data_IF_356449700726
#
_entry.id   IF_356449700726
#
_cell.length_a   1.000
_cell.length_b   1.000
_cell.length_c   1.000
_cell.angle_alpha   90.00
_cell.angle_beta   90.00
_cell.angle_gamma   90.00
#
_symmetry.space_group_name_H-M   'P 1'
#
loop_
_entity.id
_entity.type
_entity.pdbx_description
1 polymer ?
#
# COMPACT_ATOMS: atom_id res chain seq x y z
N UNK A 1 -12.29 29.88 1.05
CA UNK A 1 -11.93 28.26 1.27
C UNK A 1 -10.65 27.97 0.83
N UNK A 2 -9.40 27.75 1.34
CA UNK A 2 -8.34 27.72 0.52
C UNK A 2 -8.19 25.93 0.76
N UNK A 3 -7.65 25.64 -0.58
CA UNK A 3 -7.71 24.20 -0.97
C UNK A 3 -6.82 23.40 -0.07
N UNK A 4 -6.90 22.45 0.43
CA UNK A 4 -5.79 22.10 1.68
C UNK A 4 -4.77 21.52 0.56
N UNK A 5 -3.29 21.75 1.20
CA UNK A 5 -2.10 21.46 0.88
C UNK A 5 -1.72 20.32 0.22
N UNK A 6 -1.97 20.04 -1.46
CA UNK A 6 -1.85 18.88 -1.99
C UNK A 6 -0.21 17.90 -1.78
N UNK A 7 0.65 18.90 -1.83
CA UNK A 7 1.55 18.26 -0.97
C UNK A 7 2.19 17.22 0.08
N UNK A 8 1.25 18.05 1.16
CA UNK A 8 1.58 16.85 2.40
C UNK A 8 0.60 15.56 2.14
N UNK A 9 -0.49 15.60 1.42
CA UNK A 9 -0.91 14.06 1.07
C UNK A 9 0.09 13.26 0.50
N UNK A 10 0.64 14.11 -0.60
CA UNK A 10 1.55 12.74 -0.96
C UNK A 10 2.84 12.31 -0.73
N UNK A 11 3.32 12.85 0.41
CA UNK A 11 4.33 13.19 1.70
C UNK A 11 4.00 11.79 2.33
N UNK A 12 2.97 11.31 2.91
CA UNK A 12 1.68 10.67 3.75
C UNK A 12 1.49 8.92 2.69
N UNK A 13 1.30 8.98 1.52
CA UNK A 13 1.01 7.82 0.54
C UNK A 13 2.27 7.56 -0.63
N UNK A 14 2.54 6.12 0.71
CA UNK A 14 3.07 5.18 -0.44
C UNK A 14 2.56 4.40 -1.51
N UNK A 15 2.80 4.67 -2.61
CA UNK A 15 2.41 3.78 -3.93
C UNK A 15 3.60 3.28 -4.64
N UNK A 16 4.00 1.99 -4.66
CA UNK A 16 4.59 1.29 -5.63
C UNK A 16 4.37 1.60 -7.00
N UNK A 17 4.90 1.90 -8.21
CA UNK A 17 3.91 2.02 -9.03
C UNK A 17 4.27 1.24 -10.14
N UNK A 18 3.61 0.88 -10.93
CA UNK A 18 4.12 0.06 -12.39
C UNK A 18 3.35 1.08 -14.00
N UNK A 19 4.29 1.10 -15.13
CA UNK A 19 4.61 2.33 -15.87
C UNK A 19 2.85 2.72 -16.46
N UNK A 20 1.86 1.31 -16.76
CA UNK A 20 0.89 1.63 -17.31
C UNK A 20 -0.20 1.62 -17.01
N UNK A 21 -0.68 1.69 -15.74
CA UNK A 21 -1.92 1.59 -15.00
C UNK A 21 -2.09 3.04 -14.61
N UNK A 22 -0.52 3.90 -14.62
CA UNK A 22 -0.13 5.37 -13.90
C UNK A 22 -0.43 5.77 -15.34
N UNK A 23 -0.69 5.78 -15.75
CA UNK A 23 -1.27 6.91 -16.93
C UNK A 23 -2.57 7.38 -16.66
N UNK A 24 -3.14 6.75 -16.32
CA UNK A 24 -4.95 7.32 -15.37
C UNK A 24 -4.79 7.82 -14.46
N UNK A 25 -4.18 7.20 -13.61
CA UNK A 25 -4.27 7.96 -12.27
C UNK A 25 -3.03 9.00 -12.53
N UNK A 26 -1.94 8.85 -13.43
CA UNK A 26 -1.07 10.11 -13.87
C UNK A 26 -1.63 11.27 -14.28
N UNK A 27 -2.81 11.62 -15.11
CA UNK A 27 -3.91 12.06 -15.37
C UNK A 27 -4.27 13.29 -14.38
N UNK A 28 -5.28 12.04 -13.09
CA UNK A 28 -5.62 12.84 -11.68
C UNK A 28 -4.46 13.46 -11.03
N UNK A 29 -3.04 13.17 -11.12
CA UNK A 29 -2.09 13.42 -10.30
C UNK A 29 -1.05 14.41 -11.00
N UNK A 30 -1.05 14.78 -12.09
CA UNK A 30 -0.54 15.73 -13.02
C UNK A 30 -1.01 17.16 -13.06
N UNK A 31 -2.05 17.55 -12.26
CA UNK A 31 -1.97 18.88 -11.82
C UNK A 31 -1.37 18.98 -10.67
N UNK A 32 -0.73 18.44 -10.50
CA UNK A 32 -0.54 18.78 -8.83
C UNK A 32 0.74 18.20 -8.25
N UNK A 33 2.11 17.36 -8.90
CA UNK A 33 2.88 16.97 -8.71
C UNK A 33 4.14 17.14 -9.73
N UNK A 34 4.50 18.33 -10.08
CA UNK A 34 5.71 18.85 -10.76
C UNK A 34 6.87 18.88 -10.19
N UNK A 35 7.61 18.76 -9.20
CA UNK A 35 8.71 18.70 -8.56
C UNK A 35 9.54 16.91 -8.04
N UNK A 36 8.95 15.89 -8.28
CA UNK A 36 9.91 14.97 -8.58
C UNK A 36 9.55 14.35 -10.04
N UNK A 37 10.43 14.75 -10.84
CA UNK A 37 10.82 14.05 -11.95
C UNK A 37 12.42 14.09 -12.21
N UNK A 38 13.00 12.82 -11.76
CA UNK A 38 14.40 12.18 -12.59
C UNK A 38 14.48 10.74 -12.22
N UNK A 39 14.62 10.28 -13.35
CA UNK A 39 15.88 8.90 -13.64
C UNK A 39 15.12 7.60 -12.97
N UNK A 40 14.30 6.85 -14.06
CA UNK A 40 13.80 5.78 -13.57
C UNK A 40 13.61 4.87 -15.55
N UNK A 41 15.10 4.14 -15.97
CA UNK A 41 14.78 4.21 -17.35
C UNK A 41 14.48 2.24 -17.54
N UNK A 42 13.53 2.04 -18.40
CA UNK A 42 12.73 0.70 -18.70
C UNK A 42 13.91 -0.26 -19.28
N UNK A 43 13.58 -1.36 -18.75
CA UNK A 43 13.53 -2.44 -19.05
C UNK A 43 13.12 -3.53 -18.04
N UNK A 44 12.69 -3.46 -16.84
CA UNK A 44 12.90 -4.99 -16.28
C UNK A 44 11.66 -5.09 -15.81
N UNK A 45 10.51 -3.97 -15.64
CA UNK A 45 9.43 -3.45 -15.97
C UNK A 45 8.23 -4.17 -17.21
N UNK A 46 9.06 -4.57 -17.87
CA UNK A 46 8.09 -5.73 -18.80
C UNK A 46 7.77 -7.02 -18.65
N UNK A 47 8.60 -7.99 -17.77
CA UNK A 47 8.58 -9.21 -17.11
C UNK A 47 8.05 -9.62 -16.13
N UNK A 48 8.08 -7.83 -15.04
CA UNK A 48 7.45 -7.35 -14.11
C UNK A 48 5.83 -7.18 -13.86
N UNK A 49 5.62 -6.70 -15.53
CA UNK A 49 3.96 -5.93 -15.55
C UNK A 49 3.47 -7.36 -16.16
N UNK A 50 4.08 -8.10 -16.98
CA UNK A 50 3.13 -9.71 -17.32
C UNK A 50 3.01 -10.30 -16.03
N UNK A 51 3.43 -10.11 -15.37
CA UNK A 51 3.51 -11.66 -14.06
C UNK A 51 2.24 -10.77 -13.10
N UNK A 52 2.47 -9.54 -12.48
CA UNK A 52 1.79 -8.86 -12.51
C UNK A 52 0.27 -8.89 -13.17
N UNK A 53 0.13 -8.76 -14.33
CA UNK A 53 -1.04 -8.91 -15.07
C UNK A 53 -1.49 -10.47 -14.72
N UNK A 54 -0.60 -11.62 -15.28
CA UNK A 54 -0.93 -12.99 -14.75
C UNK A 54 -1.83 -12.72 -13.61
N UNK A 55 -1.20 -12.74 -12.59
CA UNK A 55 -1.78 -12.18 -10.99
C UNK A 55 -3.15 -11.72 -10.75
N UNK A 56 -3.26 -10.62 -11.64
CA UNK A 56 -4.70 -9.55 -11.52
C UNK A 56 -5.39 -10.43 -12.38
N UNK A 57 -5.59 -11.12 -13.39
CA UNK A 57 -6.32 -11.61 -14.31
C UNK A 57 -6.66 -12.63 -14.02
N UNK A 58 -5.70 -13.43 -13.28
CA UNK A 58 -6.32 -14.50 -12.72
C UNK A 58 -6.87 -14.30 -11.06
N UNK A 59 -6.72 -13.04 -10.80
CA UNK A 59 -8.07 -13.18 -9.75
C UNK A 59 -9.42 -12.25 -9.41
N UNK A 60 -9.64 -12.02 -10.57
CA UNK A 60 -11.28 -12.26 -11.66
C UNK A 60 -11.59 -12.98 -11.30
N UNK A 61 -10.98 -14.03 -11.98
CA UNK A 61 -11.20 -15.76 -12.29
C UNK A 61 -10.91 -16.46 -10.70
N UNK A 62 -10.34 -16.31 -9.74
CA UNK A 62 -10.36 -17.07 -8.77
C UNK A 62 -10.96 -17.47 -7.72
N UNK A 63 -12.18 -16.63 -7.90
CA UNK A 63 -13.53 -17.02 -7.21
C UNK A 63 -14.31 -18.20 -7.58
N UNK A 64 -14.50 -18.54 -9.48
CA UNK A 64 -14.38 -19.67 -9.43
C UNK A 64 -13.94 -20.85 -9.80
N UNK A 65 -12.75 -20.80 -9.17
CA UNK A 65 -11.97 -21.88 -9.59
C UNK A 65 -12.15 -22.99 -7.89
N UNK A 66 -12.07 -24.07 -8.38
CA UNK A 66 -11.97 -25.36 -6.96
C UNK A 66 -10.95 -25.13 -6.28
N UNK A 67 -11.28 -25.46 -4.76
CA UNK A 67 -10.71 -25.46 -3.62
C UNK A 67 -8.90 -25.56 -3.78
N UNK A 68 -8.72 -26.53 -4.98
CA UNK A 68 -7.42 -27.55 -5.59
C UNK A 68 -6.55 -26.37 -5.71
N UNK A 69 -7.30 -25.84 -6.73
CA UNK A 69 -6.71 -25.01 -7.68
C UNK A 69 -6.28 -23.59 -6.65
N UNK A 70 -7.33 -22.97 -5.84
CA UNK A 70 -7.31 -22.07 -5.16
C UNK A 70 -5.93 -22.25 -3.98
N UNK A 71 -6.01 -23.05 -3.73
CA UNK A 71 -4.70 -23.68 -2.62
C UNK A 71 -3.18 -23.56 -3.49
N UNK A 72 -3.21 -24.16 -4.88
CA UNK A 72 -2.14 -23.92 -6.10
C UNK A 72 -1.81 -22.21 -6.45
N UNK A 73 -2.80 -21.81 -6.57
CA UNK A 73 -2.69 -20.30 -6.51
C UNK A 73 -2.51 -19.53 -5.50
N UNK A 74 -2.40 -19.68 -4.38
CA UNK A 74 -2.33 -19.09 -3.02
C UNK A 74 -0.50 -19.41 -3.09
N UNK A 75 0.06 -20.51 -3.34
CA UNK A 75 1.37 -21.26 -2.90
C UNK A 75 1.91 -20.74 -4.42
N UNK A 76 1.56 -20.57 -5.56
CA UNK A 76 2.04 -19.70 -6.52
C UNK A 76 2.33 -18.37 -6.76
N UNK A 77 1.45 -17.45 -5.90
CA UNK A 77 1.53 -16.45 -5.34
C UNK A 77 2.23 -15.63 -4.73
N UNK A 78 2.54 -16.52 -3.32
CA UNK A 78 3.04 -16.26 -2.65
C UNK A 78 4.96 -16.64 -2.76
N UNK A 79 4.88 -17.68 -3.87
CA UNK A 79 6.54 -17.98 -4.24
C UNK A 79 6.79 -16.63 -5.46
N UNK A 80 5.64 -16.17 -6.11
CA UNK A 80 5.62 -15.01 -7.11
C UNK A 80 6.27 -13.95 -6.26
N UNK A 81 5.83 -13.46 -5.37
CA UNK A 81 5.66 -12.56 -4.46
C UNK A 81 7.20 -12.50 -3.85
N UNK A 82 8.00 -13.50 -3.04
CA UNK A 82 9.20 -13.36 -2.65
C UNK A 82 9.93 -13.02 -3.75
N UNK A 83 9.75 -13.81 -4.74
CA UNK A 83 10.87 -13.84 -5.75
C UNK A 83 10.88 -12.16 -6.79
N UNK A 84 9.65 -11.84 -6.60
CA UNK A 84 9.81 -10.58 -6.91
C UNK A 84 10.27 -9.55 -6.03
N UNK A 85 9.71 -9.26 -4.90
CA UNK A 85 10.54 -8.87 -3.54
C UNK A 85 12.22 -8.96 -3.49
N UNK A 86 12.98 -10.00 -4.24
CA UNK A 86 14.32 -10.27 -4.29
C UNK A 86 14.69 -9.32 -5.05
N UNK A 87 14.23 -8.98 -6.04
CA UNK A 87 14.31 -8.34 -7.38
C UNK A 87 14.15 -7.15 -6.89
N UNK A 88 13.46 -6.57 -6.55
CA UNK A 88 13.23 -5.16 -5.84
C UNK A 88 13.36 -4.69 -4.29
N UNK A 89 14.47 -5.15 -3.61
CA UNK A 89 14.71 -5.57 -2.32
C UNK A 89 15.16 -4.06 -2.29
N UNK A 90 16.45 -3.35 -3.27
CA UNK A 90 17.02 -2.16 -2.83
C UNK A 90 15.88 -1.24 -3.37
N UNK A 91 14.31 -1.06 -3.91
CA UNK A 91 13.93 0.12 -4.48
C UNK A 91 12.70 0.03 -3.34
N UNK A 92 12.03 -1.09 -3.13
CA UNK A 92 11.18 -1.18 -1.83
C UNK A 92 11.98 -0.72 -0.47
N UNK A 93 13.21 -1.08 -0.32
CA UNK A 93 13.74 -0.70 0.90
C UNK A 93 13.82 0.89 0.99
N UNK A 94 14.43 1.84 -0.43
CA UNK A 94 14.27 3.04 -0.64
C UNK A 94 13.08 3.57 -0.16
N UNK A 95 11.82 2.75 -0.59
CA UNK A 95 10.41 3.34 -0.38
C UNK A 95 10.43 3.31 1.06
N UNK A 96 10.42 2.23 1.38
CA UNK A 96 10.02 2.21 3.40
C UNK A 96 10.96 2.96 3.99
N UNK A 97 11.80 3.35 3.35
CA UNK A 97 13.19 3.80 4.12
C UNK A 97 12.04 5.73 4.24
N UNK A 98 11.29 6.09 3.34
CA UNK A 98 10.60 7.63 3.74
C UNK A 98 9.47 7.67 4.45
N UNK A 99 9.11 6.16 5.30
CA UNK A 99 7.63 6.23 6.02
C UNK A 99 9.25 6.88 7.74
N UNK A 100 10.31 6.98 7.43
CA UNK A 100 11.32 7.43 8.83
C UNK A 100 11.03 9.49 8.58
N UNK A 101 11.12 9.37 7.39
CA UNK A 101 11.17 11.32 7.25
C UNK A 101 9.28 11.14 7.23
N UNK A 102 8.43 10.70 7.55
CA UNK A 102 6.80 11.31 7.50
C UNK A 102 6.90 11.91 9.16
N UNK A 103 7.14 13.29 9.66
CA UNK A 103 6.77 13.40 10.81
C UNK A 103 6.06 13.02 11.85
N UNK A 104 7.08 11.95 12.19
CA UNK A 104 5.99 11.54 13.45
C UNK A 104 6.03 12.55 14.66
N UNK A 105 5.20 12.48 15.18
CA UNK A 105 5.16 13.76 16.00
C UNK A 105 5.82 13.81 17.11
N UNK A 106 6.78 15.31 17.54
CA UNK A 106 7.81 14.59 18.75
C UNK A 106 7.77 14.25 19.90
N UNK A 107 6.63 13.23 19.96
CA UNK A 107 6.53 12.97 21.09
C UNK A 107 6.55 11.39 21.24
N UNK A 108 7.07 10.79 20.75
CA UNK A 108 7.71 9.66 20.55
C UNK A 108 6.83 8.57 20.56
N UNK A 109 5.85 8.83 19.80
CA UNK A 109 4.72 7.82 19.63
C UNK A 109 5.17 6.91 18.20
N UNK A 110 4.40 5.50 18.17
CA UNK A 110 4.50 4.92 16.64
C UNK A 110 3.51 5.23 15.75
N UNK A 111 4.21 5.73 14.35
CA UNK A 111 3.63 5.68 13.70
C UNK A 111 2.36 4.82 13.31
N UNK A 112 1.28 5.19 13.01
CA UNK A 112 0.47 4.38 12.29
C UNK A 112 0.04 4.21 11.07
N UNK A 113 0.15 3.30 10.55
CA UNK A 113 0.22 3.05 9.02
C UNK A 113 -1.04 2.20 8.67
N UNK A 114 -1.69 2.53 7.28
CA UNK A 114 -2.42 1.64 6.64
C UNK A 114 -1.30 0.77 5.68
N UNK A 115 -1.56 -0.66 5.61
CA UNK A 115 -1.69 -1.24 4.73
C UNK A 115 -2.82 -1.95 3.75
N UNK A 116 -2.74 -1.24 2.41
CA UNK A 116 -4.05 -1.44 1.92
C UNK A 116 -3.46 -2.86 0.50
N UNK A 117 -4.00 -4.22 0.80
CA UNK A 117 -3.60 -5.34 0.00
C UNK A 117 -2.77 -6.36 0.49
N UNK A 118 -2.55 -6.35 1.92
CA UNK A 118 -1.28 -6.55 2.44
C UNK A 118 -1.28 -8.33 2.32
N UNK A 119 -1.60 -8.98 1.50
CA UNK A 119 -1.87 -10.07 0.66
C UNK A 119 -1.15 -11.20 1.69
N UNK A 120 -0.01 -11.86 1.46
CA UNK A 120 0.90 -12.40 2.34
C UNK A 120 2.07 -11.89 2.97
N UNK A 121 1.45 -10.35 2.98
CA UNK A 121 2.55 -9.59 4.29
C UNK A 121 3.88 -9.69 3.52
N UNK A 122 4.32 -9.50 1.86
CA UNK A 122 5.42 -9.59 1.50
C UNK A 122 6.01 -7.97 1.43
N UNK A 123 5.40 -6.81 2.00
CA UNK A 123 6.21 -5.51 2.63
C UNK A 123 6.57 -5.71 3.81
N UNK A 124 6.03 -6.76 5.07
CA UNK A 124 6.69 -6.40 6.44
C UNK A 124 7.94 -6.55 6.65
N UNK A 125 9.01 -7.52 5.81
CA UNK A 125 9.87 -7.10 6.14
C UNK A 125 10.65 -5.79 6.17
N UNK A 126 9.83 -5.13 5.17
CA UNK A 126 10.92 -3.46 4.73
C UNK A 126 10.10 -2.00 5.80
N UNK A 127 9.49 -2.66 6.66
CA UNK A 127 8.52 -1.56 7.40
C UNK A 127 10.42 -1.07 8.51
N UNK A 128 10.36 0.05 8.81
CA UNK A 128 11.04 0.48 10.05
C UNK A 128 10.72 -0.09 11.14
N UNK A 129 12.06 -0.84 11.73
CA UNK A 129 11.85 -1.71 13.23
C UNK A 129 11.39 -0.24 14.12
N UNK A 130 10.83 -0.50 15.26
CA UNK A 130 10.40 0.16 16.69
C UNK A 130 9.31 0.88 16.35
N UNK A 131 9.21 1.52 15.50
CA UNK A 131 8.65 2.85 14.82
C UNK A 131 7.03 2.54 14.15
N UNK A 132 6.69 1.35 14.10
CA UNK A 132 5.20 1.44 13.41
C UNK A 132 4.36 0.54 14.29
N UNK A 133 3.30 0.83 13.62
CA UNK A 133 1.82 0.01 14.02
C UNK A 133 1.13 0.21 12.88
N UNK A 134 0.73 -1.36 12.41
CA UNK A 134 0.49 -1.44 11.00
C UNK A 134 -1.67 -1.70 11.07
N UNK A 135 -2.42 -1.02 10.46
CA UNK A 135 -3.56 -1.80 10.08
C UNK A 135 -3.73 -2.46 8.48
N UNK A 136 -4.07 -3.86 8.38
CA UNK A 136 -3.54 -4.12 7.26
C UNK A 136 -5.22 -4.69 6.57
N UNK A 137 -5.49 -4.25 5.41
CA UNK A 137 -6.60 -4.57 4.94
C UNK A 137 -6.88 -5.44 3.54
N UNK A 138 -7.13 -6.74 3.34
CA UNK A 138 -6.71 -7.79 2.92
C UNK A 138 -8.87 -8.10 2.09
N UNK A 139 -9.05 -7.72 0.80
CA UNK A 139 -10.23 -8.77 0.55
C UNK A 139 -10.61 -10.09 0.44
N UNK A 140 -9.05 -10.65 0.05
CA UNK A 140 -9.08 -12.38 -0.17
C UNK A 140 -8.80 -13.23 1.61
N UNK A 141 -9.78 -13.87 2.11
CA UNK A 141 -9.60 -14.26 3.62
C UNK A 141 -8.40 -15.72 3.24
N UNK A 142 -8.18 -15.91 2.30
CA UNK A 142 -7.24 -17.24 2.57
C UNK A 142 -5.68 -16.51 2.41
N UNK A 143 -5.57 -15.10 1.65
CA UNK A 143 -4.43 -14.54 2.30
C UNK A 143 -4.24 -14.69 4.08
N UNK A 144 -4.74 -13.93 4.51
CA UNK A 144 -4.96 -13.99 5.84
C UNK A 144 -4.36 -14.67 6.85
N UNK A 145 -4.41 -16.28 6.47
CA UNK A 145 -3.49 -17.12 6.82
C UNK A 145 -2.24 -16.76 7.10
N UNK A 146 -1.71 -16.63 5.67
CA UNK A 146 -0.09 -16.20 5.40
C UNK A 146 0.27 -15.30 5.98
N UNK A 147 -0.37 -13.99 5.99
CA UNK A 147 -0.15 -12.83 6.45
C UNK A 147 0.24 -12.80 7.92
N UNK A 148 -0.81 -13.54 8.77
CA UNK A 148 -0.27 -14.03 10.27
C UNK A 148 1.07 -14.52 10.41
N UNK A 149 1.43 -16.11 9.17
CA UNK A 149 2.77 -16.59 9.54
C UNK A 149 3.49 -15.35 8.97
N UNK A 150 3.55 -14.59 8.25
CA UNK A 150 4.61 -13.29 7.92
C UNK A 150 4.44 -12.46 8.79
N UNK A 151 3.47 -11.99 9.67
CA UNK A 151 3.61 -10.90 10.82
C UNK A 151 4.54 -11.72 12.05
N UNK A 152 4.24 -13.15 11.98
CA UNK A 152 5.06 -13.98 13.25
C UNK A 152 6.73 -14.07 13.04
N UNK A 153 6.77 -13.94 11.78
CA UNK A 153 8.15 -14.03 11.63
C UNK A 153 8.83 -12.55 11.25
N UNK A 154 8.40 -11.51 11.46
CA UNK A 154 8.44 -10.04 11.25
C UNK A 154 7.85 -9.57 12.76
N UNK A 155 8.41 -10.05 14.57
CA UNK A 155 8.12 -9.19 15.20
C UNK A 155 8.41 -7.68 15.52
N UNK A 156 8.61 -7.39 14.28
CA UNK A 156 9.39 -5.76 14.74
C UNK A 156 7.96 -5.24 14.15
N UNK A 157 6.86 -5.70 13.42
CA UNK A 157 5.97 -4.84 12.51
C UNK A 157 4.58 -5.25 13.89
N UNK A 158 3.86 -4.44 14.90
CA UNK A 158 2.63 -4.46 15.35
C UNK A 158 1.27 -4.43 13.73
N UNK A 159 1.08 -5.65 14.05
CA UNK A 159 -0.47 -5.54 13.36
C UNK A 159 -1.21 -5.63 14.17
N UNK A 160 -1.96 -4.32 14.34
CA UNK A 160 -3.26 -3.47 15.05
C UNK A 160 -4.51 -4.52 15.29
N UNK A 161 -4.72 -4.37 14.12
CA UNK A 161 -6.11 -4.66 12.93
C UNK A 161 -5.45 -5.38 12.08
N UNK A 162 -6.29 -6.73 11.48
CA UNK A 162 -6.77 -7.24 10.04
C UNK A 162 -7.72 -7.28 9.40
N UNK A 163 -7.92 -6.00 9.05
CA UNK A 163 -9.46 -6.05 8.37
C UNK A 163 -9.91 -7.03 7.36
N UNK A 164 -10.47 -7.91 6.95
CA UNK A 164 -11.17 -8.28 5.90
C UNK A 164 -11.94 -7.67 4.81
N UNK A 165 -11.64 -7.22 3.76
CA UNK A 165 -12.50 -6.16 3.27
C UNK A 165 -12.03 -5.60 2.14
N UNK A 166 -12.37 -4.91 1.13
CA UNK A 166 -12.12 -4.08 0.11
C UNK A 166 -11.66 -2.34 0.79
N UNK A 167 -10.86 -1.88 -0.23
CA UNK A 167 -9.80 -0.90 0.26
C UNK A 167 -11.26 0.28 -0.32
N UNK A 168 -12.08 0.39 -0.69
CA UNK A 168 -13.31 0.90 -1.28
C UNK A 168 -14.33 1.37 -0.11
N UNK A 169 -13.90 0.56 0.85
CA UNK A 169 -15.02 0.62 2.12
C UNK A 169 -14.22 0.32 3.57
N UNK A 170 -13.44 1.15 3.97
CA UNK A 170 -12.61 0.85 5.31
C UNK A 170 -13.19 2.19 6.16
N UNK A 171 -14.30 2.32 5.84
CA UNK A 171 -15.33 2.94 7.36
C UNK A 171 -14.89 2.68 8.70
N UNK A 172 -14.57 1.32 8.80
CA UNK A 172 -14.56 0.95 10.68
C UNK A 172 -13.02 1.70 10.78
N UNK A 173 -12.27 2.20 10.15
CA UNK A 173 -11.14 3.02 10.64
C UNK A 173 -12.04 4.35 10.48
N UNK A 174 -11.46 4.68 11.70
CA UNK A 174 -12.01 6.78 11.80
C UNK A 174 -11.18 7.18 11.30
N UNK A 175 -11.80 8.35 10.98
CA UNK A 175 -11.02 9.71 10.31
C UNK A 175 -10.11 10.38 11.16
N UNK A 176 -8.74 10.79 10.49
CA UNK A 176 -7.49 11.21 10.90
C UNK A 176 -6.88 10.26 11.94
N UNK A 177 -6.86 8.63 11.64
CA UNK A 177 -6.50 7.49 12.61
C UNK A 177 -4.94 7.82 12.01
N UNK A 178 -4.98 7.18 10.64
CA UNK A 178 -3.58 7.19 10.14
C UNK A 178 -2.69 8.42 10.10
N UNK A 179 -0.78 7.90 10.16
CA UNK A 179 0.07 8.77 9.74
C UNK A 179 0.09 8.41 8.39
N UNK A 180 0.38 7.77 7.40
CA UNK A 180 1.06 7.26 6.82
C UNK A 180 -0.53 5.81 5.65
N UNK A 181 -0.20 5.41 4.99
CA UNK A 181 -0.99 4.72 3.95
C UNK A 181 0.23 4.40 2.65
N UNK A 182 0.21 3.03 2.92
CA UNK A 182 1.24 2.13 1.90
C UNK A 182 -0.03 1.06 0.65
N UNK A 183 0.44 1.09 0.02
CA UNK A 183 -0.34 0.59 -1.24
C UNK A 183 0.87 -0.27 -2.45
N UNK A 184 0.67 -1.51 -2.40
CA UNK A 184 1.78 -2.04 -3.22
C UNK A 184 1.41 -2.96 -4.45
N UNK A 185 0.75 -2.56 -5.85
CA UNK A 185 0.67 -3.20 -6.23
C UNK A 185 -0.93 -3.64 -6.31
N UNK A 186 -1.72 -3.16 -5.36
CA UNK A 186 -2.67 -3.11 -5.33
C UNK A 186 -3.78 -2.25 -5.96
N UNK A 187 -3.86 -0.62 -5.97
CA UNK A 187 -4.66 0.14 -6.62
C UNK A 187 -5.36 -0.40 -8.04
N UNK A 188 -4.56 -1.17 -8.59
CA UNK A 188 -5.06 -1.52 -9.96
C UNK A 188 -6.21 -2.54 -9.93
N UNK A 189 -6.51 -3.07 -8.89
CA UNK A 189 -7.23 -4.21 -8.89
C UNK A 189 -8.76 -3.68 -8.07
N UNK A 190 -8.55 -2.53 -7.12
CA UNK A 190 -9.95 -1.75 -7.38
C UNK A 190 -10.65 -1.72 -8.21
N UNK A 191 -11.95 -1.43 -7.60
CA UNK A 191 -12.75 -1.57 -8.98
C UNK A 191 -13.44 0.38 -8.98
N UNK A 192 -13.09 1.10 -7.77
CA UNK A 192 -13.10 2.24 -7.52
C UNK A 192 -12.10 3.07 -7.36
N UNK A 193 -10.91 3.30 -8.10
CA UNK A 193 -9.97 3.65 -7.25
C UNK A 193 -10.20 5.60 -6.36
N UNK A 194 -11.59 6.21 -7.27
CA UNK A 194 -11.48 7.83 -6.46
C UNK A 194 -12.03 7.75 -5.01
N UNK A 195 -12.87 6.29 -4.91
CA UNK A 195 -13.26 6.07 -3.58
C UNK A 195 -12.20 5.38 -2.51
N UNK A 196 -11.37 4.04 -3.12
CA UNK A 196 -9.87 4.17 -2.31
C UNK A 196 -9.61 5.37 -2.10
N UNK A 197 -9.48 6.50 -2.61
CA UNK A 197 -8.41 7.70 -2.38
C UNK A 197 -9.03 8.87 -1.70
N UNK A 198 -10.38 8.74 -1.70
CA UNK A 198 -11.61 9.18 -1.00
C UNK A 198 -11.53 8.66 0.60
N UNK A 199 -11.49 7.44 0.80
CA UNK A 199 -11.67 7.08 1.93
C UNK A 199 -10.18 7.02 2.65
N UNK A 200 -9.19 7.01 2.16
CA UNK A 200 -7.28 7.56 2.20
C UNK A 200 -7.63 8.84 2.66
N UNK A 201 -7.97 9.43 2.19
CA UNK A 201 -7.92 11.60 2.61
C UNK A 201 -8.62 11.20 3.88
N UNK A 202 -9.73 10.87 4.14
CA UNK A 202 -10.57 10.62 5.29
C UNK A 202 -9.84 10.35 6.07
N UNK A 203 -9.26 8.93 6.76
CA UNK A 203 -8.49 8.80 7.69
C UNK A 203 -6.96 9.03 7.98
N UNK A 204 -6.38 9.70 7.05
CA UNK A 204 -5.38 10.30 6.77
C UNK A 204 -5.29 11.71 8.14
N UNK A 205 -4.36 11.17 9.14
CA UNK A 205 -4.25 12.91 10.01
C UNK A 205 -4.12 14.15 9.32
N UNK A 206 -4.59 15.32 9.43
CA UNK A 206 -4.18 16.62 8.99
C UNK A 206 -2.71 16.61 9.42
N UNK A 207 -1.79 17.11 8.64
CA UNK A 207 -0.28 17.78 8.82
C UNK A 207 -0.51 19.15 9.42
N UNK A 208 0.68 18.87 10.41
CA UNK A 208 0.62 20.97 11.00
C UNK A 208 0.27 21.80 9.95
N UNK A 209 1.05 21.88 8.89
CA UNK A 209 0.26 23.35 8.27
C UNK A 209 -0.59 23.89 8.03
N UNK A 210 -1.75 22.49 7.88
CA UNK A 210 -3.03 22.53 7.43
C UNK A 210 -4.09 22.59 8.72
N UNK A 211 -3.69 22.61 10.08
CA UNK A 211 -3.73 22.85 11.55
C UNK A 211 -3.37 24.18 11.38
N UNK A 212 -2.42 25.12 11.16
CA UNK A 212 -2.02 26.06 11.47
C UNK A 212 -2.71 27.10 10.39
N UNK A 213 -3.54 27.16 9.61
CA UNK A 213 -4.42 27.89 8.99
C UNK A 213 -5.62 27.70 9.17
N UNK A 214 -6.44 26.76 9.86
CA UNK A 214 -7.38 26.79 10.74
C UNK A 214 -7.73 27.54 11.66
N UNK A 215 -6.72 27.90 12.48
CA UNK A 215 -6.33 28.86 13.68
C UNK A 215 -6.42 30.39 13.29
#
# INVERSE_FOLDING_TARGET
MTQPNLYSFSQQLLIEKPPALLDTIRNLVSNTLAPFQQDYCYWPWAKIGAAAIVCIGSYSLYKYLPGSYRRYYMSSTRKFSQRYNQVLHLEKEALFNELKNVKTREDGRKLQVLEIGAAHGANMPYYPRHLVEVICVEPVREFVTYLRETLQQNPHVKCRELLVGNAENISVIRDNQVDAVVSTLTLSSCRDVDQVLSEIRRILKPTREADAQNR
#
